data_IF_313048661147
#
_entry.id   IF_313048661147
#
_cell.length_a   1.000
_cell.length_b   1.000
_cell.length_c   1.000
_cell.angle_alpha   90.00
_cell.angle_beta   90.00
_cell.angle_gamma   90.00
#
_symmetry.space_group_name_H-M   'P 1'
#
loop_
_entity.id
_entity.type
_entity.pdbx_description
1 polymer ?
#
# COMPACT_ATOMS: atom_id res chain seq x y z
N UNK A 1 -19.55 -4.02 13.54
CA UNK A 1 -19.00 -4.28 12.22
C UNK A 1 -17.72 -4.89 12.19
N UNK A 2 -16.91 -5.03 10.51
CA UNK A 2 -15.56 -5.59 10.50
C UNK A 2 -14.93 -4.62 10.37
N UNK A 3 -13.79 -4.74 11.24
CA UNK A 3 -12.33 -3.51 10.99
C UNK A 3 -12.00 -3.23 9.83
N UNK A 4 -11.67 -1.60 9.36
CA UNK A 4 -11.01 -1.60 7.51
C UNK A 4 -9.45 -1.10 8.29
N UNK A 5 -8.66 -1.62 7.66
CA UNK A 5 -7.20 -1.54 7.61
C UNK A 5 -6.39 -0.63 6.29
N UNK A 6 -6.13 0.51 6.79
CA UNK A 6 -5.54 1.15 5.46
C UNK A 6 -3.88 0.54 5.53
N UNK A 7 -3.56 -0.26 4.36
CA UNK A 7 -1.98 -0.03 4.36
C UNK A 7 -1.71 0.71 3.04
N UNK A 8 -0.67 1.33 3.10
CA UNK A 8 -0.16 2.05 2.11
C UNK A 8 1.37 1.73 2.02
N UNK A 9 1.95 1.28 0.78
CA UNK A 9 2.99 1.40 0.48
C UNK A 9 3.43 2.64 0.00
N UNK A 10 5.06 3.36 0.24
CA UNK A 10 4.94 4.32 -0.52
C UNK A 10 5.59 4.24 -2.18
N UNK A 11 5.96 2.96 -2.64
CA UNK A 11 6.41 2.76 -4.12
C UNK A 11 5.04 2.47 -4.69
N UNK A 12 3.65 2.40 -4.08
CA UNK A 12 2.59 2.93 -4.61
C UNK A 12 2.65 3.93 -5.33
N UNK A 13 3.14 5.05 -5.68
CA UNK A 13 3.22 6.50 -5.88
C UNK A 13 4.13 6.66 -7.15
N UNK A 14 5.19 5.53 -6.66
CA UNK A 14 6.05 5.68 -7.67
C UNK A 14 6.58 5.10 -8.71
N UNK A 15 6.79 4.80 -9.99
CA UNK A 15 7.13 3.67 -11.41
C UNK A 15 8.04 3.77 -10.76
N UNK A 16 9.23 2.85 -10.14
CA UNK A 16 10.73 2.71 -10.06
C UNK A 16 11.19 2.96 -11.63
N UNK A 17 12.46 3.23 -11.54
CA UNK A 17 13.29 3.01 -12.76
C UNK A 17 13.51 1.88 -12.89
N UNK A 18 13.63 1.71 -14.30
CA UNK A 18 13.65 -0.05 -14.77
C UNK A 18 15.50 0.52 -14.28
N UNK A 19 16.05 -0.60 -13.24
CA UNK A 19 17.12 -0.89 -12.90
C UNK A 19 18.63 -0.62 -13.67
N UNK A 20 19.21 0.62 -14.18
CA UNK A 20 20.02 0.82 -15.35
C UNK A 20 21.23 1.43 -14.13
N UNK A 21 22.11 0.18 -13.75
CA UNK A 21 23.45 0.55 -13.09
C UNK A 21 24.03 1.62 -13.63
N UNK A 22 24.04 3.19 -12.98
CA UNK A 22 24.64 4.35 -12.92
C UNK A 22 23.82 5.60 -13.90
N UNK A 23 22.54 5.14 -14.27
CA UNK A 23 21.48 5.95 -14.53
C UNK A 23 21.55 6.86 -13.64
N UNK A 24 21.74 8.33 -13.77
CA UNK A 24 20.94 9.86 -12.67
C UNK A 24 19.69 9.53 -12.79
N UNK A 25 18.80 9.30 -11.58
CA UNK A 25 17.71 9.50 -11.71
C UNK A 25 16.93 10.89 -12.13
N UNK A 26 16.01 10.42 -13.71
CA UNK A 26 15.38 11.73 -13.95
C UNK A 26 14.19 12.37 -13.10
N UNK A 27 14.33 13.69 -13.40
CA UNK A 27 13.17 14.82 -13.04
C UNK A 27 11.73 13.83 -13.71
N UNK A 28 11.64 13.23 -14.60
CA UNK A 28 10.51 12.48 -15.16
C UNK A 28 9.34 11.52 -13.99
N UNK A 29 10.45 11.33 -12.82
CA UNK A 29 10.01 10.66 -11.72
C UNK A 29 8.84 11.53 -10.88
N UNK A 30 8.33 12.43 -11.59
CA UNK A 30 7.21 13.15 -11.28
C UNK A 30 6.25 12.04 -10.51
N UNK A 31 5.30 11.92 -9.09
CA UNK A 31 4.53 11.59 -8.47
C UNK A 31 3.42 11.45 -9.76
N UNK A 32 3.29 9.75 -10.10
CA UNK A 32 2.17 9.54 -11.14
C UNK A 32 0.51 9.77 -10.24
N UNK A 33 0.39 9.62 -9.40
CA UNK A 33 -0.56 9.96 -8.20
C UNK A 33 -0.29 11.55 -7.21
N UNK A 34 -0.61 12.37 -7.20
CA UNK A 34 -0.17 13.36 -6.59
C UNK A 34 -1.01 13.05 -5.07
N UNK A 35 -1.01 13.25 -3.61
CA UNK A 35 -1.34 12.94 -2.46
C UNK A 35 -2.72 13.42 -2.19
N UNK A 36 -3.10 14.81 -2.85
CA UNK A 36 -4.23 15.60 -2.81
C UNK A 36 -4.82 14.74 -3.72
N UNK A 37 -4.56 14.42 -4.82
CA UNK A 37 -5.88 13.35 -5.99
C UNK A 37 -5.72 11.65 -5.10
N UNK A 38 -4.67 11.36 -4.35
CA UNK A 38 -4.77 10.13 -3.44
C UNK A 38 -6.22 10.36 -2.61
N UNK A 39 -6.17 11.48 -1.79
CA UNK A 39 -6.95 11.60 -0.90
C UNK A 39 -8.56 11.81 -1.86
N UNK A 40 -8.37 12.76 -2.69
CA UNK A 40 -10.32 12.53 -3.41
C UNK A 40 -10.17 11.29 -3.93
N UNK A 41 -9.45 9.79 -4.56
CA UNK A 41 -9.91 8.59 -4.91
C UNK A 41 -10.19 8.10 -3.66
N UNK A 42 -9.94 8.65 -2.71
CA UNK A 42 -10.51 7.47 -1.46
C UNK A 42 -11.62 8.26 -1.07
N UNK A 43 -11.77 9.93 -1.22
CA UNK A 43 -12.88 10.37 -0.43
C UNK A 43 -14.31 9.66 -1.58
N UNK A 44 -13.99 9.33 -2.96
CA UNK A 44 -15.26 9.10 -3.78
C UNK A 44 -15.67 8.24 -3.61
N UNK A 45 -14.18 6.43 -2.67
CA UNK A 45 -14.58 5.48 -2.64
C UNK A 45 -15.75 5.68 -1.55
N UNK A 46 -15.84 6.93 -0.50
CA UNK A 46 -16.59 6.41 0.65
C UNK A 46 -15.63 6.44 1.40
N UNK A 47 -14.16 6.40 1.43
CA UNK A 47 -13.83 6.21 2.70
C UNK A 47 -13.39 7.67 3.75
N UNK A 48 -13.66 7.53 4.65
CA UNK A 48 -13.30 8.65 5.50
C UNK A 48 -12.00 8.48 6.16
N UNK A 49 -11.04 9.84 6.34
CA UNK A 49 -9.87 9.46 6.65
C UNK A 49 -10.20 9.63 8.12
N UNK A 50 -9.89 9.17 8.99
CA UNK A 50 -10.52 8.38 10.34
C UNK A 50 -8.98 9.81 11.48
N UNK A 51 -9.50 10.27 12.04
CA UNK A 51 -8.28 11.09 12.87
C UNK A 51 -7.41 10.29 13.40
N UNK A 52 -6.43 9.14 13.37
CA UNK A 52 -5.98 8.17 14.00
C UNK A 52 -4.35 7.70 13.47
N UNK A 53 -3.53 6.77 14.46
CA UNK A 53 -3.02 6.39 15.01
C UNK A 53 -2.46 5.83 13.66
N UNK A 54 -1.13 6.10 12.72
CA UNK A 54 -0.85 6.10 11.94
C UNK A 54 0.71 6.28 11.91
N UNK A 55 1.51 4.40 11.78
CA UNK A 55 2.69 4.25 12.02
C UNK A 55 3.33 4.35 10.51
N UNK A 56 4.06 5.45 10.66
CA UNK A 56 5.48 5.54 9.60
C UNK A 56 6.25 4.39 9.47
N UNK A 57 6.64 3.85 8.94
CA UNK A 57 7.37 2.30 9.12
C UNK A 57 8.09 2.16 7.96
N UNK A 58 9.43 1.82 8.68
CA UNK A 58 10.97 1.50 7.43
C UNK A 58 10.40 0.16 7.07
N UNK A 59 9.98 -0.72 7.51
CA UNK A 59 10.05 -2.28 7.14
C UNK A 59 8.19 -2.37 6.65
N UNK A 60 7.77 -2.62 5.96
CA UNK A 60 6.51 -2.96 5.84
C UNK A 60 5.33 -3.78 6.50
N UNK A 61 6.68 -5.13 6.67
CA UNK A 61 5.82 -6.10 7.43
C UNK A 61 5.54 -5.76 8.78
N UNK A 62 6.31 -4.49 9.51
CA UNK A 62 5.50 -3.51 10.40
C UNK A 62 4.23 -3.73 10.75
N UNK A 63 3.66 -2.86 9.26
CA UNK A 63 1.73 -3.51 9.29
C UNK A 63 1.33 -4.42 10.07
N UNK A 64 1.78 -5.65 10.19
CA UNK A 64 1.56 -6.92 10.16
C UNK A 64 1.40 -7.14 12.04
N UNK A 65 2.16 -6.45 12.38
CA UNK A 65 2.52 -6.09 14.17
C UNK A 65 1.99 -5.33 14.63
N UNK A 66 1.63 -4.43 14.12
CA UNK A 66 0.63 -3.21 14.42
C UNK A 66 -0.73 -3.72 14.72
N UNK A 67 -1.45 -4.16 13.34
CA UNK A 67 -2.89 -4.94 13.21
C UNK A 67 -2.89 -5.71 14.31
N UNK A 68 -1.46 -6.82 15.12
CA UNK A 68 -1.79 -8.09 15.37
C UNK A 68 -1.79 -7.31 17.25
N UNK A 69 -0.95 -6.53 17.43
CA UNK A 69 -1.13 -5.49 18.91
C UNK A 69 -1.87 -4.32 18.99
N UNK A 70 -2.52 -4.06 17.88
CA UNK A 70 -3.93 -3.09 18.32
C UNK A 70 -5.52 -4.49 18.79
N UNK A 71 -5.19 -5.72 18.43
CA UNK A 71 -6.15 -6.58 18.60
C UNK A 71 -6.93 -6.78 17.81
N UNK A 72 -6.85 -6.42 16.07
CA UNK A 72 -7.76 -6.34 14.72
C UNK A 72 -7.58 -7.80 14.61
N UNK A 73 -9.30 -8.07 14.37
CA UNK A 73 -9.60 -9.49 13.78
C UNK A 73 -10.39 -9.55 12.82
N UNK A 74 -10.81 -10.52 11.97
CA UNK A 74 -11.99 -10.64 11.11
C UNK A 74 -11.90 -9.18 10.26
N UNK A 75 -10.43 -8.46 10.03
CA UNK A 75 -10.81 -6.88 9.49
C UNK A 75 -10.79 -7.17 7.51
N UNK A 76 -11.03 -6.25 7.25
CA UNK A 76 -10.95 -6.18 5.38
C UNK A 76 -9.53 -5.35 5.56
N UNK A 77 -8.47 -5.29 5.19
CA UNK A 77 -7.25 -4.63 4.57
C UNK A 77 -7.69 -4.31 3.23
N UNK A 78 -7.09 -3.29 2.55
CA UNK A 78 -7.47 -2.37 1.82
C UNK A 78 -5.79 -1.52 1.16
N UNK A 79 -5.07 -2.41 0.70
CA UNK A 79 -3.47 -2.76 0.26
C UNK A 79 -3.45 -1.89 -0.74
N UNK A 80 -3.07 -0.74 -0.61
CA UNK A 80 -1.72 -0.12 -1.75
C UNK A 80 -0.72 0.11 -2.29
N UNK A 81 -0.21 -1.09 -2.87
CA UNK A 81 1.03 -1.17 -3.35
C UNK A 81 1.80 -2.30 -4.32
N UNK A 82 2.52 -1.69 -4.63
CA UNK A 82 2.90 -2.22 -6.27
C UNK A 82 3.16 -3.52 -5.59
N UNK A 83 3.20 -4.10 -4.93
CA UNK A 83 3.58 -5.50 -4.30
C UNK A 83 2.43 -6.04 -3.58
N UNK A 84 2.03 -7.48 -3.59
CA UNK A 84 0.91 -8.64 -3.31
C UNK A 84 0.77 -8.86 -1.56
N UNK A 85 2.14 -8.59 -1.34
CA UNK A 85 2.98 -8.63 -0.06
C UNK A 85 1.96 -9.95 0.70
N UNK A 86 1.67 -11.21 0.11
CA UNK A 86 0.85 -12.26 0.14
C UNK A 86 1.30 -13.61 -0.28
N UNK A 87 2.65 -13.64 -0.60
CA UNK A 87 3.28 -14.65 -0.73
C UNK A 87 3.16 -16.17 0.32
N UNK A 88 2.85 -17.39 -0.66
CA UNK A 88 3.40 -18.21 0.45
C UNK A 88 4.58 -19.07 1.28
N UNK A 89 5.49 -18.53 0.22
CA UNK A 89 7.04 -18.87 0.50
C UNK A 89 7.21 -18.26 2.26
N UNK A 90 8.38 -19.34 2.81
CA UNK A 90 8.61 -19.15 4.13
C UNK A 90 7.64 -19.13 5.12
N UNK A 91 6.40 -19.94 4.95
CA UNK A 91 5.12 -19.48 5.96
C UNK A 91 5.35 -19.53 7.28
N UNK A 92 6.54 -20.12 8.09
CA UNK A 92 7.37 -19.72 9.53
C UNK A 92 7.69 -18.65 10.02
N UNK A 93 8.36 -18.04 9.01
CA UNK A 93 8.84 -16.72 9.20
C UNK A 93 7.43 -15.37 8.62
N UNK A 94 7.82 -13.99 9.20
CA UNK A 94 7.11 -12.86 8.61
C UNK A 94 7.76 -12.15 8.23
N UNK A 95 7.79 -11.78 6.44
CA UNK A 95 8.50 -11.14 5.73
C UNK A 95 8.06 -10.06 4.80
N UNK A 96 8.15 -8.91 4.12
CA UNK A 96 7.46 -8.07 3.59
C UNK A 96 6.64 -8.69 2.84
N UNK A 97 7.26 -9.61 1.85
CA UNK A 97 6.13 -10.41 0.61
C UNK A 97 5.37 -11.46 1.34
N UNK A 98 4.96 -11.75 2.49
CA UNK A 98 4.41 -12.45 3.54
C UNK A 98 3.22 -12.38 4.37
N UNK A 99 3.73 -10.93 4.47
CA UNK A 99 2.96 -10.43 5.99
C UNK A 99 1.06 -10.16 5.77
N UNK A 100 0.88 -10.05 5.08
CA UNK A 100 -0.75 -9.93 4.42
C UNK A 100 -1.17 -11.75 4.44
N UNK A 101 -0.53 -12.70 4.22
CA UNK A 101 -0.60 -13.64 4.17
C UNK A 101 -0.87 -14.28 5.66
N UNK A 102 0.13 -14.26 6.61
CA UNK A 102 0.32 -14.15 7.74
C UNK A 102 -1.09 -13.82 8.37
N UNK A 103 -1.25 -12.15 7.95
CA UNK A 103 -2.57 -11.76 9.02
C UNK A 103 -3.79 -12.63 8.62
N UNK A 104 -3.76 -12.80 7.16
CA UNK A 104 -5.05 -13.84 7.03
C UNK A 104 -4.64 -15.33 7.96
N UNK A 105 -3.98 -16.00 7.67
CA UNK A 105 -4.13 -17.20 8.66
C UNK A 105 -3.86 -17.01 9.95
N UNK A 106 -3.97 -16.22 10.62
CA UNK A 106 -4.22 -15.67 12.28
C UNK A 106 -5.98 -15.19 12.42
N UNK A 107 -6.26 -14.79 11.26
CA UNK A 107 -7.39 -14.42 11.67
C UNK A 107 -7.60 -12.82 11.89
N UNK A 108 -6.70 -12.43 11.41
CA UNK A 108 -6.09 -10.70 11.94
C UNK A 108 -7.23 -9.91 10.93
N UNK A 109 -6.60 -10.80 9.10
CA UNK A 109 -7.46 -10.18 8.32
C UNK A 109 -8.07 -11.31 7.95
N UNK A 110 -9.27 -11.07 7.02
CA UNK A 110 -10.91 -11.91 6.56
C UNK A 110 -11.01 -11.66 5.24
N UNK A 111 -10.25 -10.33 4.86
CA UNK A 111 -10.41 -9.87 3.42
C UNK A 111 -9.67 -9.54 2.93
N UNK A 112 -9.18 -9.25 1.68
CA UNK A 112 -7.73 -8.51 1.09
C UNK A 112 -8.38 -7.79 -0.23
N UNK A 113 -8.32 -6.43 -0.10
CA UNK A 113 -8.27 -5.57 -1.42
C UNK A 113 -7.30 -5.08 -1.64
N UNK A 114 -6.42 -5.45 -2.82
CA UNK A 114 -5.38 -5.17 -3.38
C UNK A 114 -5.62 -3.66 -4.37
N UNK A 115 -5.24 -3.23 -4.02
CA UNK A 115 -5.73 -2.27 -5.01
C UNK A 115 -3.82 -1.84 -5.93
N UNK A 116 -3.74 -2.00 -7.30
CA UNK A 116 -2.77 -1.48 -8.14
C UNK A 116 -2.48 -0.37 -8.28
N UNK A 117 -1.51 0.16 -8.24
CA UNK A 117 -0.56 1.38 -9.23
C UNK A 117 -1.65 1.91 -10.29
N UNK A 118 -1.94 3.04 -10.77
CA UNK A 118 -2.02 3.32 -12.11
C UNK A 118 -0.76 3.42 -13.40
N UNK A 119 0.61 3.47 -12.65
CA UNK A 119 1.33 3.28 -13.27
C UNK A 119 1.40 1.74 -14.12
N UNK A 120 1.32 0.71 -13.45
CA UNK A 120 1.61 -0.63 -14.00
C UNK A 120 0.54 -1.06 -15.23
N UNK A 121 -0.38 0.19 -15.64
CA UNK A 121 -1.01 -0.01 -17.11
C UNK A 121 -0.83 0.58 -17.89
N UNK A 122 0.44 1.87 -17.91
CA UNK A 122 1.36 2.79 -18.37
C UNK A 122 2.51 2.26 -18.72
N UNK A 123 3.29 0.85 -17.55
CA UNK A 123 4.44 0.49 -17.86
C UNK A 123 4.13 -0.73 -17.41
N UNK A 124 3.39 -1.92 -18.25
CA UNK A 124 3.26 -3.42 -18.06
C UNK A 124 4.79 -4.20 -18.35
N UNK A 125 5.76 -3.61 -18.77
CA UNK A 125 7.20 -4.08 -19.27
C UNK A 125 8.00 -4.17 -17.71
N UNK A 126 7.19 -2.99 -16.88
CA UNK A 126 8.35 -3.14 -15.87
C UNK A 126 8.74 -4.21 -14.87
N UNK A 127 9.53 -4.95 -14.20
CA UNK A 127 9.93 -6.18 -13.77
C UNK A 127 8.35 -6.27 -13.08
N UNK A 128 8.18 -5.33 -11.80
CA UNK A 128 7.55 -5.37 -10.83
C UNK A 128 5.91 -5.53 -11.34
N UNK A 129 5.72 -4.69 -12.23
CA UNK A 129 4.19 -4.68 -12.85
C UNK A 129 4.24 -5.83 -13.50
N UNK A 130 4.78 -6.33 -13.93
CA UNK A 130 5.26 -7.90 -15.33
C UNK A 130 4.59 -8.69 -14.32
N UNK A 131 5.85 -9.14 -12.68
CA UNK A 131 5.62 -10.02 -11.97
C UNK A 131 4.25 -10.23 -11.36
N UNK A 132 3.38 -9.52 -10.92
CA UNK A 132 2.16 -8.81 -10.22
C UNK A 132 0.99 -9.28 -11.24
N UNK A 133 1.50 -9.02 -12.51
CA UNK A 133 0.16 -8.79 -13.41
C UNK A 133 -0.07 -10.32 -14.03
N UNK A 134 1.17 -11.04 -14.07
CA UNK A 134 1.92 -12.78 -14.64
C UNK A 134 1.35 -13.16 -13.27
N UNK A 135 1.53 -12.88 -11.97
CA UNK A 135 1.41 -13.72 -10.76
C UNK A 135 -0.45 -14.28 -10.81
N UNK A 136 -1.45 -12.42 -10.95
CA UNK A 136 -2.63 -12.87 -11.30
C UNK A 136 -3.27 -13.65 -12.72
N UNK A 137 -2.59 -13.09 -13.39
CA UNK A 137 -2.59 -14.66 -14.71
C UNK A 137 -2.78 -16.04 -14.56
N UNK A 138 -1.90 -16.05 -14.02
CA UNK A 138 -1.78 -17.95 -13.42
C UNK A 138 -2.77 -17.81 -12.27
N UNK A 139 -3.05 -17.33 -11.76
CA UNK A 139 -4.14 -17.62 -10.87
C UNK A 139 -3.36 -17.65 -9.32
N UNK A 140 -2.01 -17.25 -9.27
CA UNK A 140 -1.22 -17.53 -7.69
C UNK A 140 -2.20 -17.20 -6.57
N UNK A 141 -3.03 -16.50 -6.50
CA UNK A 141 -4.27 -15.97 -5.26
C UNK A 141 -5.40 -16.15 -4.79
N UNK A 142 -5.79 -17.19 -6.24
CA UNK A 142 -7.17 -17.79 -6.43
C UNK A 142 -7.90 -18.64 -5.17
N UNK A 143 -6.96 -18.86 -4.31
CA UNK A 143 -7.50 -19.41 -2.98
C UNK A 143 -7.69 -18.75 -2.04
N UNK A 144 -7.30 -17.55 -2.16
CA UNK A 144 -7.29 -16.49 -0.98
C UNK A 144 -8.52 -15.42 -1.37
N UNK A 145 -9.13 -14.97 0.11
CA UNK A 145 -10.45 -14.03 -0.24
C UNK A 145 -9.57 -12.86 -0.82
N UNK A 146 -8.97 -12.35 -2.09
CA UNK A 146 -8.44 -11.37 -2.25
C UNK A 146 -9.15 -10.88 -3.87
N UNK A 147 -9.43 -9.48 -3.60
CA UNK A 147 -10.12 -8.71 -4.89
C UNK A 147 -8.86 -7.81 -4.93
N UNK A 148 -8.70 -7.67 -6.39
CA UNK A 148 -7.55 -6.86 -7.13
C UNK A 148 -8.74 -5.99 -8.02
N UNK A 149 -7.82 -4.53 -7.63
CA UNK A 149 -8.89 -3.35 -8.16
C UNK A 149 -7.76 -2.46 -9.09
N UNK A 150 -7.42 -2.01 -9.73
CA UNK A 150 -6.84 -0.89 -10.54
C UNK A 150 -7.08 0.24 -9.52
N UNK A 151 -6.15 1.00 -9.15
CA UNK A 151 -6.95 2.66 -8.43
C UNK A 151 -7.89 3.51 -8.86
N UNK A 152 -7.84 3.18 -10.74
CA UNK A 152 -8.70 4.50 -11.48
C UNK A 152 -9.90 3.69 -11.35
N UNK A 153 -10.12 1.99 -10.74
CA UNK A 153 -11.35 1.42 -11.01
C UNK A 153 -11.97 1.64 -9.50
N UNK A 154 -11.20 1.75 -8.29
CA UNK A 154 -11.81 1.63 -7.04
C UNK A 154 -12.97 2.54 -6.75
N UNK A 155 -13.12 3.63 -7.00
CA UNK A 155 -14.58 4.33 -6.80
C UNK A 155 -16.10 3.16 -7.70
N UNK A 156 -15.42 2.65 -8.28
CA UNK A 156 -16.51 2.22 -9.70
C UNK A 156 -16.59 0.85 -9.33
N UNK A 157 -15.99 0.23 -8.09
CA UNK A 157 -15.70 -1.25 -7.99
C UNK A 157 -16.82 -2.00 -7.13
N UNK A 158 -17.70 -2.43 -7.86
CA UNK A 158 -18.93 -2.99 -7.10
C UNK A 158 -19.04 -4.29 -6.82
N UNK A 159 -19.72 -3.95 -5.40
CA UNK A 159 -19.12 -4.91 -3.82
C UNK A 159 -17.99 -4.73 -3.35
N UNK A 160 -17.58 -3.50 -3.14
CA UNK A 160 -16.75 -2.75 -2.21
C UNK A 160 -17.43 -1.60 -1.96
N UNK A 161 -18.56 -1.52 -1.27
CA UNK A 161 -19.22 -0.15 -0.24
C UNK A 161 -18.24 -0.10 1.06
N UNK A 162 -17.48 0.58 0.70
CA UNK A 162 -16.80 1.65 2.14
C UNK A 162 -17.91 2.92 2.49
N UNK A 163 -18.88 3.40 1.67
CA UNK A 163 -19.59 4.42 1.65
C UNK A 163 -19.48 4.53 3.75
N UNK A 164 -19.15 5.52 4.17
CA UNK A 164 -18.96 6.09 5.42
C UNK A 164 -18.53 5.51 6.59
N UNK A 165 -17.63 4.50 6.13
CA UNK A 165 -16.49 3.44 6.52
C UNK A 165 -15.38 4.44 6.97
N UNK A 166 -15.34 5.02 8.28
CA UNK A 166 -13.84 5.21 8.87
C UNK A 166 -12.81 3.97 8.95
N UNK A 167 -11.45 3.62 8.57
CA UNK A 167 -10.46 2.69 8.48
C UNK A 167 -10.51 3.27 10.17
N UNK A 168 -10.10 1.72 10.84
CA UNK A 168 -9.84 1.77 12.55
C UNK A 168 -8.18 2.50 12.54
N UNK A 169 -7.36 1.63 11.25
CA UNK A 169 -6.19 1.99 11.67
C UNK A 169 -5.47 2.25 9.82
N UNK A 170 -4.06 2.88 9.86
CA UNK A 170 -3.58 3.35 8.74
C UNK A 170 -1.77 3.15 9.19
N UNK A 171 -1.74 1.96 8.38
CA UNK A 171 -0.24 2.03 8.37
C UNK A 171 0.08 2.48 6.92
N UNK A 172 1.65 3.23 7.04
CA UNK A 172 2.23 3.78 6.39
C UNK A 172 4.15 3.35 6.18
N UNK A 173 3.92 2.06 4.98
CA UNK A 173 5.34 2.13 4.79
C UNK A 173 6.29 2.92 3.74
N UNK A 174 7.61 3.35 4.18
CA UNK A 174 8.54 4.24 3.84
C UNK A 174 9.33 3.40 3.49
N UNK A 175 9.14 2.25 2.27
CA UNK A 175 10.57 1.52 2.42
C UNK A 175 11.36 2.54 1.20
N UNK A 176 12.57 2.56 2.02
CA UNK A 176 13.14 4.16 1.07
C UNK A 176 14.36 3.00 -0.01
N UNK A 177 14.80 1.90 0.09
CA UNK A 177 15.05 0.84 -1.13
C UNK A 177 14.35 1.52 -2.28
N UNK A 178 13.39 2.00 -2.65
CA UNK A 178 12.68 2.13 -3.88
C UNK A 178 12.28 3.46 -3.91
N UNK A 179 12.29 4.31 -3.41
CA UNK A 179 11.62 5.77 -3.32
C UNK A 179 13.14 6.86 -3.18
N UNK A 180 13.36 7.56 -4.38
CA UNK A 180 14.53 8.46 -4.34
C UNK A 180 14.11 9.97 -3.00
N UNK A 181 15.27 9.95 -2.78
CA UNK A 181 14.90 11.24 -1.18
C UNK A 181 14.01 12.26 -1.41
N UNK A 182 14.39 13.19 -2.88
CA UNK A 182 13.66 14.05 -3.00
C UNK A 182 11.89 13.46 -3.56
N UNK A 183 11.68 12.61 -4.18
CA UNK A 183 10.20 11.53 -3.56
C UNK A 183 9.97 11.30 -2.28
N UNK A 184 10.38 11.20 -1.07
CA UNK A 184 9.75 11.26 0.11
C UNK A 184 9.80 12.23 0.92
N UNK A 185 10.64 13.78 0.68
CA UNK A 185 10.10 14.96 0.92
C UNK A 185 8.82 15.79 0.24
N UNK A 186 9.38 15.21 -1.06
CA UNK A 186 7.58 16.27 -1.97
C UNK A 186 6.41 15.53 -1.65
N UNK A 187 6.43 14.27 -1.21
CA UNK A 187 5.24 13.34 -0.99
C UNK A 187 4.49 12.57 -0.01
N UNK A 188 5.64 11.99 0.67
CA UNK A 188 5.45 11.93 2.02
C UNK A 188 5.07 12.59 3.28
N UNK A 189 6.12 14.00 3.51
CA UNK A 189 5.51 14.99 4.17
C UNK A 189 3.70 15.45 4.19
N UNK A 190 3.36 15.45 3.04
CA UNK A 190 1.99 16.45 2.82
C UNK A 190 1.06 14.83 3.09
N UNK A 191 1.73 13.51 2.56
CA UNK A 191 0.18 12.67 2.79
C UNK A 191 0.55 12.08 4.29
N UNK A 192 1.51 12.39 4.85
CA UNK A 192 1.92 12.09 6.92
C UNK A 192 1.05 13.46 7.07
N UNK A 193 1.34 14.35 6.99
CA UNK A 193 0.42 15.88 7.21
C UNK A 193 -0.85 15.49 7.20
N UNK A 194 -1.23 14.78 5.86
CA UNK A 194 -2.66 14.88 5.26
C UNK A 194 -3.80 13.69 6.56
N UNK A 195 -2.70 12.98 7.19
CA UNK A 195 -3.49 11.75 7.92
C UNK A 195 -2.97 11.87 10.02
N UNK A 196 -2.50 13.19 9.72
CA UNK A 196 -2.12 13.82 10.95
C UNK A 196 -0.75 12.75 11.25
N UNK A 197 -0.06 12.47 10.85
CA UNK A 197 0.99 11.96 11.54
C UNK A 197 2.48 12.74 11.56
N UNK A 198 2.57 13.09 12.82
CA UNK A 198 3.77 13.76 13.13
C UNK A 198 5.16 13.37 12.64
N UNK A 199 5.61 13.74 11.70
CA UNK A 199 7.20 12.98 10.92
C UNK A 199 8.17 13.68 12.21
N UNK A 200 8.48 12.47 13.28
CA UNK A 200 9.57 12.99 14.22
C UNK A 200 10.85 12.51 14.52
N UNK A 201 11.09 12.54 12.74
CA UNK A 201 12.35 11.73 12.47
C UNK A 201 13.29 11.91 10.97
N UNK A 202 12.91 13.05 10.80
CA UNK A 202 13.59 13.73 9.37
C UNK A 202 14.67 14.15 10.25
N UNK A 203 16.27 13.90 9.80
CA UNK A 203 17.45 14.34 10.10
C UNK A 203 17.60 15.69 9.38
N UNK A 204 17.85 16.39 9.97
CA UNK A 204 17.88 17.80 9.33
C UNK A 204 18.92 17.93 8.37
N UNK A 205 18.84 17.82 7.03
CA UNK A 205 19.39 17.96 5.77
C UNK A 205 20.70 19.03 6.54
N UNK A 206 21.71 18.92 6.93
CA UNK A 206 22.87 20.22 7.30
C UNK A 206 23.18 20.73 5.69
#
# INVERSE_FOLDING_TARGET
>A
MSDLLMDIDLDFFFAPPMYHPGESHPERFKPWLSPQDFLKYLAAAGIKMPPVEAAGMEDHRQAYFCWKRAGCRNAIVVHFDAHSDCYGSFPEIVHCGNFIRKALNEGIVRRIVWVLPAWFYHNPGHPVASDALNSLKRGAYRPLPLKVVSFTELPAASGLSFSGVAPRMVTLALSTSYVPESAFESHFVPLAGAFGISHSGVPSVA
#
